data_IF_233849364271
#
_entry.id   IF_233849364271
#
_cell.length_a   1.000
_cell.length_b   1.000
_cell.length_c   1.000
_cell.angle_alpha   90.00
_cell.angle_beta   90.00
_cell.angle_gamma   90.00
#
_symmetry.space_group_name_H-M   'P 1'
#
loop_
_entity.id
_entity.type
_entity.pdbx_description
1 polymer ?
#
# COMPACT_ATOMS: atom_id res chain seq x y z
N UNK A 1 38.57 0.58 45.37
CA UNK A 1 38.77 0.36 46.26
C UNK A 1 40.15 0.76 47.00
N UNK A 2 40.59 1.82 47.16
CA UNK A 2 42.15 2.58 47.84
C UNK A 2 42.40 1.39 48.75
N UNK A 3 42.24 0.24 49.08
CA UNK A 3 42.81 -0.81 49.80
C UNK A 3 43.49 -1.70 49.11
N UNK A 4 43.06 -1.78 48.11
CA UNK A 4 44.07 -2.54 46.85
C UNK A 4 45.48 -2.17 46.65
N UNK A 5 45.50 -1.32 46.99
CA UNK A 5 46.83 -0.59 46.48
C UNK A 5 48.16 -0.59 47.92
N UNK A 6 49.30 -1.03 47.38
CA UNK A 6 50.25 -0.87 48.33
C UNK A 6 51.44 -0.30 47.93
N UNK A 7 51.88 0.99 48.35
CA UNK A 7 52.91 1.80 47.50
C UNK A 7 54.25 1.01 47.14
N UNK A 8 54.93 0.84 46.40
CA UNK A 8 56.20 0.24 46.25
C UNK A 8 57.57 0.49 47.25
N UNK A 9 57.56 1.58 47.69
CA UNK A 9 58.25 2.56 49.07
C UNK A 9 57.74 1.36 50.30
N UNK A 10 56.48 1.24 50.32
CA UNK A 10 56.53 1.11 51.56
C UNK A 10 56.57 -0.92 51.37
N UNK A 11 56.58 -1.25 50.48
CA UNK A 11 57.22 -3.05 50.06
C UNK A 11 58.26 -3.00 50.23
N UNK A 12 59.57 -1.53 49.56
CA UNK A 12 60.63 -2.03 49.96
C UNK A 12 61.33 -1.73 51.19
N UNK A 13 60.40 -1.18 52.00
CA UNK A 13 60.91 -1.28 53.34
C UNK A 13 60.21 -2.11 54.06
N UNK A 14 59.56 -2.65 53.78
CA UNK A 14 58.95 -3.67 54.52
C UNK A 14 57.53 -3.51 55.79
N UNK A 15 57.27 -2.18 55.31
CA UNK A 15 56.49 -1.86 56.09
C UNK A 15 55.28 -1.79 55.55
N UNK A 16 54.37 -2.86 55.24
CA UNK A 16 52.93 -3.58 55.21
C UNK A 16 52.64 -4.76 55.70
N UNK A 17 51.49 -5.12 56.02
CA UNK A 17 50.56 -5.93 56.10
C UNK A 17 51.05 -7.18 54.82
N UNK A 18 52.00 -8.34 55.63
CA UNK A 18 52.07 -9.37 54.52
C UNK A 18 50.89 -10.33 54.33
N UNK A 19 50.06 -10.14 55.18
CA UNK A 19 48.67 -11.20 54.59
C UNK A 19 47.84 -10.28 53.57
N UNK A 20 48.57 -8.96 53.25
CA UNK A 20 47.03 -8.55 52.12
C UNK A 20 47.97 -9.24 51.18
N UNK A 21 49.08 -9.94 50.78
CA UNK A 21 49.42 -10.30 49.34
C UNK A 21 49.80 -12.05 49.52
N UNK A 22 49.78 -12.19 50.23
CA UNK A 22 49.64 -13.97 50.85
C UNK A 22 48.63 -14.45 49.97
N UNK A 23 49.05 -15.48 48.91
CA UNK A 23 47.89 -16.23 48.47
C UNK A 23 47.22 -15.83 47.63
N UNK A 24 47.30 -14.36 46.94
CA UNK A 24 46.75 -12.99 45.97
C UNK A 24 47.80 -13.31 44.75
N UNK A 25 47.36 -12.91 43.56
CA UNK A 25 47.81 -12.34 42.36
C UNK A 25 48.33 -11.05 42.66
N UNK A 26 49.27 -10.53 42.20
CA UNK A 26 49.94 -9.00 42.58
C UNK A 26 50.20 -8.92 41.13
N UNK A 27 49.65 -7.17 41.04
CA UNK A 27 50.25 -6.77 39.86
C UNK A 27 51.26 -5.64 40.44
N UNK A 28 52.45 -5.38 39.55
CA UNK A 28 53.07 -4.19 39.59
C UNK A 28 52.87 -3.15 38.98
N UNK A 29 52.36 -2.11 38.65
CA UNK A 29 52.35 -1.00 37.33
C UNK A 29 52.68 0.55 37.65
N UNK A 30 52.59 0.99 37.07
CA UNK A 30 52.39 2.67 37.53
C UNK A 30 51.13 3.21 37.44
N UNK A 31 51.01 3.78 38.92
CA UNK A 31 50.02 5.15 38.56
C UNK A 31 49.61 6.18 38.73
N UNK A 32 51.23 6.70 38.72
CA UNK A 32 51.31 8.00 38.89
C UNK A 32 51.28 8.79 37.07
N UNK A 33 50.23 9.87 37.01
CA UNK A 33 49.90 10.30 35.99
C UNK A 33 51.03 10.81 34.94
N UNK A 34 52.47 10.86 35.45
CA UNK A 34 53.75 11.91 34.81
C UNK A 34 54.40 10.36 33.83
N UNK A 35 54.00 9.16 34.32
CA UNK A 35 54.59 7.97 33.44
C UNK A 35 53.25 7.62 32.51
N UNK A 36 52.64 8.06 31.98
CA UNK A 36 51.71 7.96 31.14
C UNK A 36 51.10 6.68 30.77
N UNK A 37 51.34 5.98 31.72
CA UNK A 37 50.21 4.71 31.99
C UNK A 37 49.25 4.37 32.39
N UNK A 38 47.94 5.61 31.40
CA UNK A 38 46.68 6.08 32.09
C UNK A 38 45.73 5.79 30.66
N UNK A 39 45.04 5.25 31.18
CA UNK A 39 43.76 4.48 29.84
C UNK A 39 42.99 5.36 30.59
N UNK A 40 41.49 5.55 29.27
CA UNK A 40 40.40 5.90 29.37
C UNK A 40 39.65 5.22 29.29
N UNK A 41 38.71 4.55 30.85
CA UNK A 41 37.78 3.12 30.14
C UNK A 41 36.36 3.90 29.38
N UNK A 42 35.29 2.68 28.88
CA UNK A 42 34.02 3.24 28.12
C UNK A 42 33.18 4.13 28.43
N UNK A 43 33.09 3.60 30.31
CA UNK A 43 32.08 4.65 31.21
C UNK A 43 33.32 5.78 31.40
N UNK A 44 34.08 5.89 30.21
CA UNK A 44 34.64 7.59 30.36
C UNK A 44 35.36 7.81 32.18
N UNK A 45 35.58 6.86 33.15
CA UNK A 45 36.93 6.74 33.76
C UNK A 45 38.24 7.33 33.63
N UNK A 46 39.39 7.55 34.05
CA UNK A 46 40.24 7.41 33.63
C UNK A 46 41.18 6.77 34.64
N UNK A 47 41.82 5.60 34.32
CA UNK A 47 42.32 4.70 35.27
C UNK A 47 43.69 4.29 35.02
N UNK A 48 44.92 3.62 35.77
CA UNK A 48 45.87 2.99 35.46
C UNK A 48 45.77 1.80 34.65
N UNK A 49 46.83 2.02 33.82
CA UNK A 49 46.79 0.42 33.00
C UNK A 49 46.83 -0.86 33.24
N UNK A 50 47.61 -0.77 34.76
CA UNK A 50 47.30 -1.64 35.63
C UNK A 50 46.21 -2.17 36.08
N UNK A 51 45.62 -1.24 36.28
CA UNK A 51 44.36 -1.38 37.03
C UNK A 51 43.02 -2.68 35.73
N UNK A 52 43.54 -1.99 34.46
CA UNK A 52 42.51 -2.69 33.15
C UNK A 52 42.65 -3.97 33.82
N UNK A 53 44.38 -4.41 33.58
CA UNK A 53 44.71 -5.95 33.78
C UNK A 53 44.05 -6.46 35.20
N UNK A 54 44.32 -5.93 35.96
CA UNK A 54 43.80 -6.25 37.24
C UNK A 54 42.07 -6.97 36.94
N UNK A 55 41.20 -5.85 36.73
CA UNK A 55 39.45 -5.84 36.36
C UNK A 55 39.85 -6.98 34.85
N UNK A 56 40.76 -7.70 34.18
CA UNK A 56 40.72 -8.54 33.32
C UNK A 56 40.66 -9.81 33.40
N UNK A 57 41.75 -9.71 34.47
CA UNK A 57 42.13 -11.27 35.51
C UNK A 57 40.86 -11.82 36.50
N UNK A 58 40.31 -10.68 37.13
CA UNK A 58 39.44 -10.78 37.74
C UNK A 58 38.32 -11.47 37.07
N UNK A 59 37.74 -10.46 35.70
CA UNK A 59 36.76 -11.26 35.79
C UNK A 59 37.35 -12.91 34.46
N UNK A 60 38.26 -13.19 34.47
CA UNK A 60 38.74 -14.43 34.17
C UNK A 60 38.23 -15.32 35.21
N UNK A 61 38.66 -14.92 36.13
CA UNK A 61 38.84 -15.80 37.90
C UNK A 61 37.35 -15.86 38.29
N UNK A 62 36.21 -14.98 37.68
CA UNK A 62 35.15 -15.03 38.41
C UNK A 62 33.97 -15.72 37.46
N UNK A 63 34.43 -15.82 35.69
CA UNK A 63 34.05 -16.47 34.71
C UNK A 63 32.76 -15.40 34.39
N UNK A 64 33.03 -14.16 34.65
CA UNK A 64 32.44 -12.73 34.48
C UNK A 64 32.86 -11.81 33.11
N UNK A 65 33.25 -13.03 32.27
CA UNK A 65 33.77 -12.26 30.52
C UNK A 65 32.59 -12.48 30.10
N UNK A 66 32.28 -11.73 29.19
CA UNK A 66 31.82 -11.84 27.83
C UNK A 66 32.26 -12.54 26.81
N UNK A 67 31.48 -13.61 26.60
CA UNK A 67 31.78 -14.37 25.61
C UNK A 67 30.44 -14.61 24.13
N UNK A 68 31.34 -14.59 23.43
CA UNK A 68 31.25 -15.05 21.61
C UNK A 68 31.79 -16.30 21.38
N UNK A 69 31.35 -16.92 21.56
CA UNK A 69 31.56 -18.50 20.88
C UNK A 69 30.48 -19.02 19.56
N UNK A 70 30.81 -19.99 19.57
CA UNK A 70 30.52 -20.29 17.90
C UNK A 70 29.01 -20.50 18.09
N UNK A 71 28.81 -21.35 19.13
CA UNK A 71 27.06 -21.22 18.91
C UNK A 71 26.20 -20.19 19.33
N UNK A 72 26.30 -19.12 19.93
CA UNK A 72 25.74 -17.70 20.03
C UNK A 72 25.77 -17.38 18.58
N UNK A 73 26.96 -17.29 17.75
CA UNK A 73 27.18 -16.62 16.36
C UNK A 73 26.16 -17.14 15.46
N UNK A 74 26.07 -18.90 15.61
CA UNK A 74 25.04 -19.73 14.80
C UNK A 74 23.67 -19.12 14.90
N UNK A 75 22.90 -18.86 16.28
CA UNK A 75 21.77 -18.71 17.16
C UNK A 75 21.87 -17.13 16.44
N UNK A 76 22.89 -16.17 16.56
CA UNK A 76 22.48 -14.83 15.91
C UNK A 76 22.16 -14.91 14.73
N UNK A 77 22.93 -15.46 13.73
CA UNK A 77 22.84 -15.52 12.05
C UNK A 77 21.48 -16.31 11.77
N UNK A 78 20.89 -17.58 12.56
CA UNK A 78 19.36 -17.38 12.37
C UNK A 78 18.45 -16.77 12.36
N UNK A 79 18.67 -16.31 14.29
CA UNK A 79 17.87 -14.99 14.45
C UNK A 79 17.23 -14.09 13.20
N UNK A 80 18.68 -13.76 12.46
CA UNK A 80 18.71 -12.72 11.94
C UNK A 80 17.92 -12.81 10.36
N UNK A 81 18.47 -14.26 10.16
CA UNK A 81 17.61 -14.57 8.68
C UNK A 81 15.90 -14.61 9.35
N UNK A 82 15.44 -14.94 10.66
CA UNK A 82 14.19 -15.27 10.29
C UNK A 82 13.66 -13.79 10.48
N UNK A 83 14.26 -12.85 11.08
CA UNK A 83 14.12 -11.37 11.13
C UNK A 83 13.81 -10.86 9.54
N UNK A 84 15.07 -10.68 8.81
CA UNK A 84 14.85 -10.57 7.54
C UNK A 84 13.35 -11.03 6.71
N UNK A 85 13.14 -12.22 7.12
CA UNK A 85 11.62 -12.86 6.55
C UNK A 85 10.72 -12.13 6.77
N UNK A 86 10.60 -12.16 8.38
CA UNK A 86 9.21 -11.16 8.70
C UNK A 86 9.36 -9.87 8.47
N UNK A 87 10.58 -8.95 8.46
CA UNK A 87 10.24 -7.59 7.73
C UNK A 87 10.20 -7.54 6.49
N UNK A 88 10.43 -8.68 5.17
CA UNK A 88 10.29 -7.94 4.47
C UNK A 88 8.54 -8.74 3.94
N UNK A 89 8.25 -9.47 4.01
CA UNK A 89 6.91 -10.45 3.84
C UNK A 89 5.48 -10.11 4.91
N UNK A 90 5.85 -9.25 6.05
CA UNK A 90 4.64 -9.34 6.50
C UNK A 90 4.69 -7.45 6.34
N UNK A 91 4.84 -6.54 6.13
CA UNK A 91 4.58 -4.79 5.71
C UNK A 91 4.01 -5.13 4.30
N UNK A 92 4.41 -6.27 3.32
CA UNK A 92 3.75 -6.32 2.18
C UNK A 92 2.57 -6.34 2.13
N UNK A 93 2.03 -7.48 3.59
CA UNK A 93 0.93 -8.06 3.63
C UNK A 93 -0.10 -6.62 4.26
N UNK A 94 0.53 -6.28 5.18
CA UNK A 94 -0.98 -4.94 5.71
C UNK A 94 -0.38 -3.70 5.90
N UNK A 95 -1.46 -2.94 6.51
CA UNK A 95 -1.73 -1.53 6.11
C UNK A 95 -0.20 -0.72 6.87
N UNK A 96 0.31 0.53 5.87
CA UNK A 96 1.43 0.96 6.08
C UNK A 96 1.18 1.15 7.39
N UNK A 97 0.28 1.80 8.05
CA UNK A 97 0.58 2.31 9.72
C UNK A 97 0.74 1.22 10.39
N UNK A 98 0.18 -0.12 10.31
CA UNK A 98 0.72 -1.22 11.21
C UNK A 98 2.02 -1.82 10.84
N UNK A 99 2.44 -1.76 9.28
CA UNK A 99 3.84 -2.33 9.49
C UNK A 99 4.71 -1.09 10.18
N UNK A 100 4.93 0.22 10.46
CA UNK A 100 5.46 1.07 10.95
C UNK A 100 5.61 0.53 12.59
N UNK A 101 4.38 0.26 12.65
CA UNK A 101 4.26 -0.25 14.33
C UNK A 101 4.99 -1.33 14.82
N UNK A 102 4.86 -2.71 13.66
CA UNK A 102 5.44 -3.73 13.65
C UNK A 102 6.98 -4.13 13.69
N UNK A 103 7.22 -2.81 12.73
CA UNK A 103 8.89 -2.38 12.58
C UNK A 103 9.30 -1.89 14.01
N UNK A 104 8.59 -0.77 14.81
CA UNK A 104 9.21 -0.27 15.99
C UNK A 104 9.33 -1.39 16.57
N UNK A 105 8.34 -2.28 17.05
CA UNK A 105 8.33 -2.93 17.89
C UNK A 105 9.45 -4.35 17.66
N UNK A 106 9.67 -4.64 16.52
CA UNK A 106 10.68 -5.01 15.95
C UNK A 106 11.93 -4.74 16.72
N UNK A 107 12.18 -3.63 16.39
CA UNK A 107 13.45 -2.85 17.24
C UNK A 107 13.77 -2.42 18.39
N UNK A 108 12.55 -2.68 19.24
CA UNK A 108 12.57 -2.57 20.35
C UNK A 108 12.65 -4.14 21.26
N UNK A 109 12.10 -5.13 20.39
CA UNK A 109 12.28 -6.58 20.66
C UNK A 109 13.55 -6.74 20.73
N UNK A 110 14.40 -6.35 19.61
CA UNK A 110 16.13 -7.03 19.10
C UNK A 110 16.84 -6.16 20.66
N UNK A 111 16.85 -5.04 20.66
CA UNK A 111 17.52 -4.38 22.11
C UNK A 111 17.15 -4.93 23.24
N UNK A 112 15.93 -5.27 23.54
CA UNK A 112 15.24 -6.03 24.40
C UNK A 112 15.94 -7.27 24.80
N UNK A 113 15.77 -7.91 23.71
CA UNK A 113 16.74 -9.27 23.92
C UNK A 113 18.39 -9.44 24.41
N UNK A 114 19.11 -7.96 23.19
CA UNK A 114 20.20 -7.92 23.45
C UNK A 114 20.90 -7.52 25.12
N UNK A 115 19.70 -6.72 25.76
CA UNK A 115 20.15 -6.36 27.13
C UNK A 115 20.25 -7.53 28.19
N UNK A 116 18.83 -8.24 28.00
CA UNK A 116 18.66 -9.79 28.26
C UNK A 116 20.09 -10.86 28.15
N UNK A 117 20.16 -11.00 27.05
CA UNK A 117 21.47 -11.74 27.03
C UNK A 117 22.32 -11.29 27.65
N UNK A 118 22.76 -10.06 27.25
CA UNK A 118 23.88 -9.58 28.11
C UNK A 118 24.03 -9.70 29.61
N UNK A 119 22.58 -9.69 30.31
CA UNK A 119 23.24 -10.19 31.94
C UNK A 119 22.81 -11.80 32.03
N UNK A 120 23.41 -12.67 31.31
CA UNK A 120 23.98 -14.08 30.96
C UNK A 120 25.28 -14.17 31.14
N UNK A 121 26.57 -12.96 30.59
CA UNK A 121 27.53 -13.14 30.15
C UNK A 121 27.52 -13.43 28.55
N UNK A 122 26.43 -13.33 27.57
CA UNK A 122 26.66 -13.54 26.08
C UNK A 122 26.65 -12.10 25.29
N UNK A 123 27.00 -12.04 24.53
CA UNK A 123 26.85 -10.72 23.65
C UNK A 123 26.50 -10.74 22.05
N UNK A 124 25.33 -10.48 21.82
CA UNK A 124 24.62 -10.41 20.85
C UNK A 124 24.82 -8.76 19.89
N UNK A 125 25.12 -8.83 19.18
CA UNK A 125 25.35 -7.20 18.33
C UNK A 125 23.99 -6.78 18.16
N UNK A 126 23.44 -6.16 18.43
CA UNK A 126 21.87 -5.81 18.29
C UNK A 126 22.18 -4.21 17.64
N UNK A 127 23.33 -3.38 17.54
CA UNK A 127 23.30 -2.35 16.72
C UNK A 127 23.18 -2.64 15.43
N UNK A 128 24.09 -3.84 14.78
CA UNK A 128 24.03 -3.85 13.33
C UNK A 128 22.70 -4.55 13.34
N UNK A 129 22.43 -5.58 13.84
CA UNK A 129 20.72 -6.16 13.66
C UNK A 129 19.89 -5.22 13.08
N UNK A 130 19.62 -3.69 14.24
CA UNK A 130 19.07 -2.66 13.79
C UNK A 130 18.94 -1.97 12.70
N UNK A 131 20.08 -1.48 12.11
CA UNK A 131 20.45 -0.97 11.02
C UNK A 131 20.43 -1.90 9.54
N UNK A 132 20.75 -3.46 9.90
CA UNK A 132 19.74 -4.12 8.58
C UNK A 132 18.50 -3.71 8.65
N UNK A 133 17.90 -3.98 9.82
CA UNK A 133 16.19 -3.87 9.82
C UNK A 133 15.53 -3.15 9.46
N UNK A 134 16.48 -1.85 9.43
CA UNK A 134 16.01 -1.00 9.37
C UNK A 134 16.19 -0.21 7.73
N UNK A 135 17.04 -1.01 7.29
CA UNK A 135 17.16 -0.90 5.82
C UNK A 135 16.39 -1.75 5.04
N UNK A 136 15.98 -2.83 5.31
CA UNK A 136 15.38 -4.13 4.76
C UNK A 136 13.78 -3.62 4.78
N UNK A 137 13.89 -2.74 5.86
CA UNK A 137 12.30 -2.39 6.12
C UNK A 137 11.77 -1.38 4.86
N UNK A 138 12.75 -0.44 4.81
CA UNK A 138 12.57 0.56 4.13
C UNK A 138 12.71 -0.20 2.81
N UNK A 139 13.47 -0.77 2.34
CA UNK A 139 13.37 -1.37 0.80
C UNK A 139 12.35 -2.23 0.69
N UNK A 140 11.53 -2.76 1.61
CA UNK A 140 10.21 -3.77 1.41
C UNK A 140 9.05 -2.39 1.47
N UNK A 141 9.08 -1.51 2.21
CA UNK A 141 7.98 -0.09 1.86
C UNK A 141 8.47 0.12 0.67
N UNK A 142 9.57 0.62 0.46
CA UNK A 142 9.51 0.92 -1.26
C UNK A 142 8.88 0.15 -2.35
N UNK A 143 9.44 -0.77 -2.55
CA UNK A 143 9.07 -1.95 -3.44
C UNK A 143 7.15 -2.08 -3.19
N UNK A 144 6.69 -1.96 -2.30
CA UNK A 144 5.05 -1.67 -1.87
C UNK A 144 4.70 -0.69 -2.55
N UNK A 145 4.95 0.87 -2.17
CA UNK A 145 4.91 1.94 -2.71
C UNK A 145 4.74 1.75 -4.45
N UNK A 146 5.97 1.69 -4.81
CA UNK A 146 5.91 1.05 -6.47
C UNK A 146 4.63 0.07 -7.03
N UNK A 147 4.51 -0.91 -6.45
CA UNK A 147 3.51 -1.67 -6.90
C UNK A 147 2.06 -0.94 -6.50
N UNK A 148 1.72 -0.40 -5.54
CA UNK A 148 0.26 0.52 -5.03
C UNK A 148 0.25 1.79 -6.31
N UNK A 149 1.71 2.12 -6.95
CA UNK A 149 1.50 3.07 -7.62
C UNK A 149 0.96 2.41 -9.33
N UNK A 150 1.81 1.64 -9.43
CA UNK A 150 1.70 0.83 -11.04
C UNK A 150 0.30 0.36 -11.31
N UNK A 151 -0.28 -0.44 -10.15
CA UNK A 151 -2.08 -0.58 -10.20
C UNK A 151 -2.76 0.55 -9.93
N UNK A 152 -2.09 1.82 -9.14
CA UNK A 152 -3.38 3.03 -9.14
C UNK A 152 -3.05 3.42 -10.63
N UNK A 153 -2.08 3.62 -11.15
CA UNK A 153 -1.69 3.93 -13.12
C UNK A 153 -2.85 3.47 -13.72
N UNK A 154 -2.57 1.98 -13.57
CA UNK A 154 -3.22 1.01 -14.19
C UNK A 154 -4.61 0.99 -14.39
N UNK A 155 -4.96 1.47 -12.98
CA UNK A 155 -6.60 1.47 -12.77
C UNK A 155 -7.22 2.74 -13.45
N UNK A 156 -6.72 4.08 -13.30
CA UNK A 156 -6.95 5.44 -14.01
C UNK A 156 -6.84 5.04 -15.55
N UNK A 157 -6.00 4.51 -16.00
CA UNK A 157 -6.07 4.28 -17.31
C UNK A 157 -7.09 3.65 -18.17
N UNK A 158 -7.69 2.30 -17.13
CA UNK A 158 -8.70 1.50 -17.48
C UNK A 158 -10.27 2.55 -17.46
N UNK A 159 -10.02 3.16 -16.52
CA UNK A 159 -10.83 4.51 -16.28
C UNK A 159 -11.53 5.42 -17.39
N UNK A 160 -10.20 5.64 -17.90
CA UNK A 160 -10.20 7.11 -18.64
C UNK A 160 -10.79 5.82 -19.90
N UNK A 161 -10.30 5.26 -20.37
CA UNK A 161 -10.39 4.22 -21.40
C UNK A 161 -11.99 4.07 -21.84
N UNK A 162 -12.54 3.29 -20.38
CA UNK A 162 -14.21 3.18 -20.62
C UNK A 162 -14.98 4.68 -20.29
N UNK A 163 -14.68 5.63 -19.91
CA UNK A 163 -15.14 6.61 -19.76
C UNK A 163 -15.15 7.36 -21.68
N UNK A 164 -13.83 7.13 -22.26
CA UNK A 164 -13.93 7.45 -23.66
C UNK A 164 -15.11 6.98 -24.61
N UNK A 165 -15.04 5.60 -24.52
CA UNK A 165 -16.15 5.11 -25.22
C UNK A 165 -17.27 5.03 -24.64
N UNK A 166 -17.50 5.19 -23.45
CA UNK A 166 -19.04 5.78 -23.43
C UNK A 166 -19.23 7.25 -23.52
N UNK A 167 -18.48 8.31 -23.72
CA UNK A 167 -18.52 9.25 -24.91
C UNK A 167 -19.06 9.47 -26.04
N UNK A 168 -17.92 8.40 -26.79
CA UNK A 168 -18.17 8.16 -27.79
C UNK A 168 -19.90 7.43 -28.28
N UNK A 169 -19.85 6.43 -27.62
CA UNK A 169 -21.54 5.88 -27.65
C UNK A 169 -22.40 6.97 -27.63
N UNK A 170 -22.48 7.81 -26.80
CA UNK A 170 -23.26 9.00 -26.33
C UNK A 170 -23.28 9.78 -27.62
N UNK A 171 -22.24 10.32 -28.32
CA UNK A 171 -22.16 10.69 -29.80
C UNK A 171 -22.60 10.12 -30.77
N UNK A 172 -22.32 8.70 -30.89
CA UNK A 172 -23.46 7.88 -32.61
C UNK A 172 -25.09 8.15 -31.74
N UNK A 173 -24.82 7.81 -30.18
CA UNK A 173 -26.76 7.77 -30.31
C UNK A 173 -27.18 9.20 -30.82
N UNK A 174 -26.61 10.37 -30.11
CA UNK A 174 -26.91 11.86 -30.68
C UNK A 174 -27.07 11.37 -32.21
N UNK A 175 -26.40 10.97 -33.11
CA UNK A 175 -27.00 10.67 -34.11
C UNK A 175 -27.81 10.28 -34.98
N UNK A 176 -28.58 9.38 -33.77
CA UNK A 176 -30.07 8.74 -33.92
C UNK A 176 -31.17 9.36 -33.99
N UNK A 177 -31.04 10.70 -33.33
CA UNK A 177 -31.84 11.80 -33.25
C UNK A 177 -32.56 12.19 -34.19
N UNK A 178 -33.86 12.72 -34.81
CA UNK A 178 -33.72 13.16 -35.93
C UNK A 178 -33.25 14.35 -36.15
N UNK A 179 -33.22 15.21 -37.24
CA UNK A 179 -32.47 16.31 -37.74
C UNK A 179 -33.13 16.94 -38.98
N UNK A 180 -34.15 17.84 -39.02
CA UNK A 180 -35.45 18.16 -40.51
C UNK A 180 -35.69 19.21 -39.75
N UNK A 181 -34.97 20.42 -40.34
CA UNK A 181 -35.21 21.78 -40.26
C UNK A 181 -36.24 21.93 -40.67
N UNK A 182 -37.02 21.36 -41.75
CA UNK A 182 -38.34 22.04 -41.98
C UNK A 182 -39.47 21.21 -41.25
N UNK A 183 -39.01 20.65 -40.29
CA UNK A 183 -40.23 20.01 -39.45
C UNK A 183 -39.97 20.64 -37.82
N UNK A 184 -38.89 20.92 -37.74
CA UNK A 184 -38.47 22.13 -36.47
C UNK A 184 -39.49 23.04 -36.38
N UNK A 185 -40.01 23.59 -37.19
CA UNK A 185 -40.83 24.86 -37.29
C UNK A 185 -42.06 24.44 -36.78
N UNK A 186 -42.43 23.03 -36.74
CA UNK A 186 -43.94 22.59 -36.15
C UNK A 186 -43.39 21.72 -34.73
N UNK A 187 -42.58 21.32 -34.75
CA UNK A 187 -41.96 20.04 -33.13
C UNK A 187 -40.96 20.26 -33.30
N UNK A 188 -41.04 20.93 -31.95
CA UNK A 188 -39.76 21.41 -31.22
C UNK A 188 -39.06 19.94 -30.26
N UNK A 189 -38.51 19.30 -30.11
CA UNK A 189 -38.10 18.36 -29.63
C UNK A 189 -36.30 18.55 -28.81
N UNK A 190 -36.26 18.19 -27.99
CA UNK A 190 -35.11 17.87 -27.39
C UNK A 190 -34.30 17.08 -25.98
N UNK A 191 -33.70 15.90 -26.63
CA UNK A 191 -33.20 15.37 -25.29
C UNK A 191 -31.77 15.66 -24.78
N UNK A 192 -31.98 15.65 -23.05
CA UNK A 192 -30.55 15.97 -22.53
C UNK A 192 -30.74 15.26 -21.50
N UNK A 193 -29.34 13.63 -22.25
CA UNK A 193 -29.31 12.68 -21.22
C UNK A 193 -28.59 12.99 -19.96
N UNK A 194 -29.17 12.12 -19.00
CA UNK A 194 -28.75 11.84 -17.42
C UNK A 194 -27.10 11.51 -17.35
N UNK A 195 -26.94 10.82 -18.21
CA UNK A 195 -25.29 10.33 -18.55
C UNK A 195 -24.90 10.90 -19.96
N UNK A 196 -24.02 9.56 -20.46
CA UNK A 196 -23.12 10.03 -21.35
C UNK A 196 -24.39 9.40 -23.21
N UNK A 197 -25.39 8.42 -22.62
CA UNK A 197 -26.43 7.32 -23.07
C UNK A 197 -27.30 7.73 -22.79
N UNK A 198 -28.49 8.22 -23.22
CA UNK A 198 -29.84 8.49 -22.56
C UNK A 198 -30.13 7.28 -22.87
N UNK A 199 -32.10 6.82 -22.22
CA UNK A 199 -32.56 5.75 -22.56
C UNK A 199 -33.68 6.42 -23.15
N UNK A 200 -34.31 7.90 -22.79
CA UNK A 200 -35.01 8.75 -23.19
C UNK A 200 -34.63 8.57 -24.87
N UNK A 201 -35.96 8.54 -25.81
CA UNK A 201 -35.85 8.92 -27.13
C UNK A 201 -37.25 9.20 -27.52
N UNK A 202 -37.04 10.39 -28.76
CA UNK A 202 -37.84 10.75 -29.13
C UNK A 202 -37.67 10.41 -31.07
N UNK A 203 -38.57 10.52 -32.14
CA UNK A 203 -38.23 10.70 -33.49
C UNK A 203 -39.70 10.99 -34.15
N UNK A 204 -39.82 11.35 -35.23
CA UNK A 204 -40.44 12.03 -36.33
C UNK A 204 -40.14 11.88 -37.60
N UNK A 205 -40.92 11.41 -38.30
CA UNK A 205 -40.88 11.21 -40.10
C UNK A 205 -42.15 12.05 -40.70
N UNK A 206 -42.04 12.62 -41.56
CA UNK A 206 -42.78 13.42 -42.13
C UNK A 206 -43.33 12.23 -43.44
N UNK A 207 -44.41 11.91 -43.65
CA UNK A 207 -45.41 11.47 -44.17
C UNK A 207 -45.65 11.62 -45.68
N UNK A 208 -46.16 13.49 -45.89
CA UNK A 208 -46.32 14.05 -46.57
C UNK A 208 -46.37 15.54 -46.04
N UNK A 209 -46.59 16.52 -46.61
CA UNK A 209 -46.47 17.53 -46.66
C UNK A 209 -47.91 18.60 -45.00
N UNK A 210 -48.79 17.40 -44.83
CA UNK A 210 -49.69 17.62 -43.70
C UNK A 210 -49.84 16.36 -42.97
N UNK A 211 -48.91 15.74 -42.68
CA UNK A 211 -48.83 14.47 -41.89
C UNK A 211 -47.32 14.31 -41.55
N UNK A 212 -47.33 14.25 -40.10
CA UNK A 212 -45.62 13.92 -39.13
C UNK A 212 -46.69 12.84 -38.84
N UNK A 213 -45.11 11.50 -38.62
CA UNK A 213 -45.39 10.81 -37.60
C UNK A 213 -44.83 11.07 -36.44
N UNK A 214 -44.97 10.36 -35.67
CA UNK A 214 -43.88 10.42 -34.04
C UNK A 214 -44.11 9.58 -33.07
N UNK A 215 -42.93 9.30 -32.68
CA UNK A 215 -43.28 8.52 -31.06
C UNK A 215 -41.77 9.58 -30.39
N UNK A 216 -42.46 9.10 -28.94
CA UNK A 216 -41.59 9.29 -28.07
C UNK A 216 -41.66 8.50 -26.62
N UNK A 217 -40.56 7.98 -26.17
CA UNK A 217 -40.48 6.45 -25.58
C UNK A 217 -39.33 6.59 -24.83
N UNK A 218 -39.26 5.76 -23.16
CA UNK A 218 -38.53 6.16 -22.46
C UNK A 218 -37.91 4.10 -22.15
N UNK A 219 -37.06 3.90 -22.00
CA UNK A 219 -36.42 2.57 -22.07
C UNK A 219 -35.90 2.76 -20.79
N UNK A 220 -36.34 1.67 -20.00
CA UNK A 220 -36.12 1.25 -18.39
C UNK A 220 -34.33 1.07 -18.41
N UNK A 221 -33.85 2.05 -17.22
CA UNK A 221 -32.60 1.71 -17.01
C UNK A 221 -31.75 3.02 -17.62
N UNK A 222 -30.05 3.01 -17.99
CA UNK A 222 -29.74 4.06 -18.06
C UNK A 222 -27.96 3.38 -18.86
N UNK A 223 -27.85 4.11 -19.55
CA UNK A 223 -26.35 3.85 -20.08
C UNK A 223 -26.68 2.73 -21.11
N UNK A 224 -25.37 2.14 -22.29
CA UNK A 224 -25.22 1.89 -23.21
C UNK A 224 -26.47 1.09 -23.50
N UNK A 225 -26.82 -0.26 -22.59
CA UNK A 225 -27.82 -1.30 -22.83
C UNK A 225 -29.15 -0.36 -22.96
N UNK A 226 -29.86 0.65 -22.36
CA UNK A 226 -30.78 1.31 -22.89
C UNK A 226 -30.39 2.44 -24.16
N UNK A 227 -29.14 2.29 -24.25
CA UNK A 227 -29.12 3.49 -25.79
C UNK A 227 -29.42 2.40 -26.88
N UNK A 228 -28.72 0.90 -26.40
CA UNK A 228 -28.96 -0.34 -27.40
C UNK A 228 -30.34 -0.33 -27.91
N UNK A 229 -31.30 -1.00 -27.05
CA UNK A 229 -32.86 -0.97 -26.95
C UNK A 229 -33.66 0.57 -27.69
N UNK A 230 -33.40 1.18 -27.18
CA UNK A 230 -33.50 2.49 -28.10
C UNK A 230 -33.49 2.78 -29.11
N UNK A 231 -32.09 2.33 -30.06
CA UNK A 231 -31.64 2.45 -31.71
C UNK A 231 -32.37 1.73 -32.02
N UNK A 232 -32.54 0.13 -31.60
CA UNK A 232 -33.12 -0.84 -31.97
C UNK A 232 -34.95 -0.33 -32.16
N UNK A 233 -35.54 0.18 -31.43
CA UNK A 233 -36.59 0.20 -31.33
C UNK A 233 -37.08 1.75 -32.38
N UNK A 234 -35.66 3.18 -32.30
CA UNK A 234 -35.72 4.17 -33.44
C UNK A 234 -35.72 3.03 -34.76
N UNK A 235 -34.96 2.30 -35.01
CA UNK A 235 -34.79 1.51 -36.53
C UNK A 235 -36.13 1.11 -36.73
N UNK A 236 -36.94 0.54 -36.00
CA UNK A 236 -38.11 0.14 -36.62
C UNK A 236 -39.12 1.15 -36.98
N UNK A 237 -39.07 2.08 -36.24
CA UNK A 237 -40.46 3.05 -36.11
C UNK A 237 -39.50 3.55 -36.95
N UNK A 238 -38.67 4.29 -38.06
CA UNK A 238 -38.43 5.06 -38.97
C UNK A 238 -38.48 3.79 -40.46
N UNK A 239 -38.68 2.37 -39.84
CA UNK A 239 -38.63 1.78 -41.12
C UNK A 239 -40.22 1.51 -41.89
N UNK A 240 -41.25 1.63 -40.65
CA UNK A 240 -42.67 1.85 -40.75
C UNK A 240 -43.58 2.73 -40.81
N UNK A 241 -42.75 3.86 -40.15
CA UNK A 241 -43.18 5.26 -41.00
C UNK A 241 -42.97 5.16 -42.36
N UNK A 242 -41.76 5.11 -42.72
CA UNK A 242 -41.20 5.43 -44.15
C UNK A 242 -42.72 4.23 -45.41
N UNK A 243 -43.24 3.65 -44.58
CA UNK A 243 -43.91 2.62 -44.94
C UNK A 243 -45.71 2.97 -45.27
N UNK A 244 -45.45 4.42 -44.67
CA UNK A 244 -46.65 4.55 -44.04
C UNK A 244 -48.00 3.48 -43.15
N UNK A 245 -47.38 2.90 -42.46
CA UNK A 245 -47.82 1.92 -41.66
C UNK A 245 -49.03 2.63 -40.41
N UNK A 246 -50.25 1.84 -39.85
CA UNK A 246 -50.89 2.12 -39.02
C UNK A 246 -50.11 2.41 -37.97
N UNK A 247 -50.37 3.20 -37.10
CA UNK A 247 -50.22 3.35 -35.34
C UNK A 247 -50.20 1.84 -34.51
N UNK A 248 -51.35 1.26 -34.85
CA UNK A 248 -51.06 0.21 -34.16
C UNK A 248 -50.65 -0.72 -34.54
N UNK A 249 -50.31 -1.46 -36.40
CA UNK A 249 -48.77 -1.95 -36.67
C UNK A 249 -47.59 -1.85 -36.50
N UNK A 250 -47.36 -0.42 -35.94
CA UNK A 250 -45.85 0.57 -35.81
C UNK A 250 -45.76 0.03 -34.37
N UNK A 251 -46.30 -0.34 -33.68
CA UNK A 251 -47.07 -0.74 -31.93
C UNK A 251 -46.33 -1.92 -31.87
N UNK A 252 -47.42 -2.83 -32.29
CA UNK A 252 -47.27 -4.04 -32.22
C UNK A 252 -45.62 -4.82 -32.59
N UNK A 253 -45.17 -3.84 -33.90
CA UNK A 253 -43.63 -4.53 -34.28
C UNK A 253 -43.09 -4.00 -33.47
N UNK A 254 -42.99 -2.84 -33.09
CA UNK A 254 -41.74 -2.02 -32.00
C UNK A 254 -41.87 -3.03 -30.83
N UNK A 255 -43.25 -3.70 -30.24
CA UNK A 255 -43.52 -4.20 -29.04
C UNK A 255 -43.09 -5.68 -29.44
N UNK A 256 -42.66 -6.42 -30.29
CA UNK A 256 -42.53 -7.88 -30.31
C UNK A 256 -40.98 -7.52 -30.91
N UNK A 257 -40.24 -6.48 -30.87
CA UNK A 257 -39.00 -6.56 -31.75
C UNK A 257 -38.27 -6.38 -30.04
N UNK A 258 -38.56 -5.09 -29.52
CA UNK A 258 -37.72 -5.01 -27.82
C UNK A 258 -38.34 -6.38 -27.14
N UNK A 259 -39.35 -6.85 -27.17
CA UNK A 259 -39.92 -8.32 -26.20
C UNK A 259 -38.27 -9.24 -26.54
N UNK A 260 -38.43 -9.62 -28.32
CA UNK A 260 -37.44 -10.58 -28.73
C UNK A 260 -35.83 -10.13 -28.48
N UNK A 261 -35.58 -8.68 -28.53
CA UNK A 261 -34.19 -8.08 -28.08
C UNK A 261 -33.78 -7.58 -26.34
N UNK A 262 -34.74 -7.49 -25.62
CA UNK A 262 -34.80 -6.79 -24.70
C UNK A 262 -33.59 -8.18 -23.60
N UNK A 263 -33.05 -7.03 -22.63
CA UNK A 263 -32.00 -7.68 -21.54
C UNK A 263 -32.41 -7.87 -20.13
N UNK A 264 -32.50 -8.48 -19.65
CA UNK A 264 -32.82 -8.55 -18.43
C UNK A 264 -34.42 -7.75 -18.25
N UNK A 265 -35.47 -8.30 -18.86
CA UNK A 265 -36.75 -7.39 -18.46
C UNK A 265 -36.50 -5.89 -18.41
N UNK A 266 -35.65 -5.58 -19.69
CA UNK A 266 -36.26 -4.04 -19.95
C UNK A 266 -37.41 -3.97 -20.84
N UNK A 267 -37.61 -2.85 -20.87
CA UNK A 267 -38.56 -2.26 -21.72
C UNK A 267 -39.07 -1.21 -21.68
N UNK A 268 -39.54 -0.41 -22.62
CA UNK A 268 -39.99 0.56 -23.56
C UNK A 268 -41.39 0.75 -23.12
N UNK A 269 -41.49 2.17 -22.16
CA UNK A 269 -42.57 2.64 -22.42
C UNK A 269 -43.19 4.21 -23.75
N UNK A 270 -44.01 3.85 -24.56
CA UNK A 270 -43.91 4.58 -25.44
C UNK A 270 -45.44 5.48 -25.94
N UNK A 271 -44.97 6.49 -26.55
CA UNK A 271 -46.30 6.84 -27.43
C UNK A 271 -45.80 7.18 -28.79
N UNK A 272 -47.26 6.57 -29.71
CA UNK A 272 -46.49 6.44 -31.57
C UNK A 272 -48.49 7.12 -31.52
N UNK A 273 -47.94 8.47 -32.65
CA UNK A 273 -49.20 8.95 -33.43
C UNK A 273 -49.23 9.74 -34.41
N UNK A 274 -50.00 10.07 -34.59
CA UNK A 274 -49.85 11.03 -36.39
C UNK A 274 -49.89 12.16 -36.04
N UNK A 275 -49.88 13.74 -36.67
CA UNK A 275 -50.47 14.35 -36.51
C UNK A 275 -50.33 15.14 -37.93
N UNK A 276 -51.88 15.50 -38.22
CA UNK A 276 -52.49 16.49 -39.30
C UNK A 276 -52.33 18.14 -39.38
#
# INVERSE_FOLDING_TARGET
NKDNYISAIDVINDDFDKKRIENKIVLIGSSAQALFDIVKTADGKVVPGVQIHAHIIDNILNNESIIKNLYTQISENIIFILLIILLVFIPMKIKPKFSIIFFIGTIIFINLISIIIYQFNFYLDSLFSSITATVIFMTSLYFKYLDENIIAIENDKKQSILKKEREIAGEVQKKLFPNNKKIEQYIFAKNTPAKDVSGDYYDYYQINDNEIYFILGDVTGKGIKAGILMANAAAVFRSLAKMNSSVAKTALYINNQVKDSSYQSMFITAILGKIN
#
